data_IF_136777384283
#
_entry.id   IF_136777384283
#
_cell.length_a   1.000
_cell.length_b   1.000
_cell.length_c   1.000
_cell.angle_alpha   90.00
_cell.angle_beta   90.00
_cell.angle_gamma   90.00
#
_symmetry.space_group_name_H-M   'P 1'
#
loop_
_entity.id
_entity.type
_entity.pdbx_description
1 polymer ?
#
# COMPACT_ATOMS: atom_id res chain seq x y z
N UNK A 1 14.98 7.51 -12.36
CA UNK A 1 14.33 6.58 -12.29
C UNK A 1 13.39 6.87 -11.13
N UNK A 2 12.20 6.14 -11.12
CA UNK A 2 11.07 6.09 -10.20
C UNK A 2 11.36 5.76 -8.99
N UNK A 3 11.06 6.08 -7.98
CA UNK A 3 11.60 5.70 -6.18
C UNK A 3 9.75 4.86 -5.98
N UNK A 4 10.58 3.80 -5.73
CA UNK A 4 9.47 2.99 -4.98
C UNK A 4 9.31 3.18 -3.51
N UNK A 5 8.55 3.57 -2.58
CA UNK A 5 8.68 3.51 -0.97
C UNK A 5 7.76 2.20 -0.76
N UNK A 6 8.17 1.31 0.19
CA UNK A 6 7.54 -0.15 0.90
C UNK A 6 7.31 0.40 2.03
N UNK A 7 6.08 0.16 2.97
CA UNK A 7 6.15 0.05 4.15
C UNK A 7 5.79 -1.83 4.65
N UNK A 8 6.20 -1.95 5.53
CA UNK A 8 6.07 -3.56 6.11
C UNK A 8 6.03 -3.47 7.84
N UNK A 9 5.06 -4.64 8.15
CA UNK A 9 4.80 -3.91 9.48
C UNK A 9 5.65 -5.20 10.80
N UNK A 10 5.72 -5.82 9.87
CA UNK A 10 6.88 -7.25 10.30
C UNK A 10 8.75 -6.95 10.45
N UNK A 11 9.48 -6.98 11.29
CA UNK A 11 10.66 -6.15 11.36
C UNK A 11 11.82 -7.37 10.39
N UNK A 12 11.21 -8.48 10.91
CA UNK A 12 12.29 -9.82 10.15
C UNK A 12 11.38 -10.10 8.65
N UNK A 13 10.63 -9.53 8.15
CA UNK A 13 10.24 -9.43 6.81
C UNK A 13 11.02 -8.10 6.08
N UNK A 14 10.90 -6.92 6.51
CA UNK A 14 11.54 -6.03 6.25
C UNK A 14 12.91 -5.94 5.81
N UNK A 15 13.88 -6.80 7.23
CA UNK A 15 15.15 -6.55 7.06
C UNK A 15 15.15 -7.54 6.26
N UNK A 16 14.72 -9.25 5.29
CA UNK A 16 14.90 -9.89 4.85
C UNK A 16 14.77 -9.15 3.02
N UNK A 17 13.57 -8.51 3.40
CA UNK A 17 13.09 -7.92 1.97
C UNK A 17 14.78 -6.74 1.56
N UNK A 18 15.36 -6.20 2.42
CA UNK A 18 16.18 -5.37 1.92
C UNK A 18 17.47 -5.68 1.86
N UNK A 19 18.12 -7.18 2.63
CA UNK A 19 19.17 -7.70 1.66
C UNK A 19 19.01 -8.31 0.36
N UNK A 20 17.45 -8.50 -0.30
CA UNK A 20 17.23 -9.11 -1.06
C UNK A 20 17.42 -7.87 -2.47
N UNK A 21 17.74 -6.85 -1.82
CA UNK A 21 17.22 -5.56 -2.51
C UNK A 21 18.59 -5.28 -2.83
N UNK A 22 19.32 -5.33 -1.59
CA UNK A 22 20.88 -5.41 -1.72
C UNK A 22 21.68 -5.83 -2.80
N UNK A 23 21.07 -7.61 -2.66
CA UNK A 23 21.74 -8.37 -3.33
C UNK A 23 21.79 -7.91 -4.84
N UNK A 24 19.82 -7.99 -5.30
CA UNK A 24 19.44 -7.57 -6.66
C UNK A 24 20.14 -6.18 -7.47
N UNK A 25 20.79 -5.55 -6.55
CA UNK A 25 20.90 -4.37 -6.93
C UNK A 25 19.98 -3.11 -7.52
N UNK A 26 18.95 -3.69 -6.72
CA UNK A 26 17.65 -2.80 -6.54
C UNK A 26 18.15 -1.31 -5.79
N UNK A 27 18.12 -0.52 -6.40
CA UNK A 27 18.25 0.86 -5.62
C UNK A 27 17.54 2.32 -5.36
N UNK A 28 16.47 1.58 -6.09
CA UNK A 28 15.37 2.95 -5.97
C UNK A 28 14.14 2.73 -4.89
N UNK A 29 14.30 1.07 -4.42
CA UNK A 29 13.66 1.11 -3.13
C UNK A 29 13.40 2.06 -1.87
N UNK A 30 13.26 2.74 -1.34
CA UNK A 30 13.12 3.16 0.39
C UNK A 30 12.31 2.18 1.31
N UNK A 31 12.57 1.89 2.34
CA UNK A 31 11.70 0.61 2.63
C UNK A 31 11.01 1.54 4.59
N UNK A 32 9.95 1.58 5.18
CA UNK A 32 9.67 1.92 6.41
C UNK A 32 9.18 0.60 7.23
N UNK A 33 10.03 0.54 8.42
CA UNK A 33 9.24 -0.82 9.38
C UNK A 33 8.37 0.39 10.04
N UNK A 34 7.02 0.06 9.77
CA UNK A 34 5.97 0.81 10.27
C UNK A 34 4.11 0.28 9.82
N UNK A 35 3.62 0.89 10.64
CA UNK A 35 1.92 0.50 10.06
C UNK A 35 1.52 1.12 8.54
N UNK A 36 0.95 0.34 8.02
CA UNK A 36 0.93 0.44 6.36
C UNK A 36 -0.37 1.29 6.27
N UNK A 37 -1.14 1.36 7.48
CA UNK A 37 -2.29 1.94 7.40
C UNK A 37 -2.39 3.22 7.36
N UNK A 38 -1.27 4.02 7.79
CA UNK A 38 -0.89 5.37 7.79
C UNK A 38 0.22 5.35 6.53
N UNK A 39 0.16 4.83 5.46
CA UNK A 39 1.09 5.41 4.51
C UNK A 39 2.06 5.53 5.05
N UNK A 40 2.51 6.82 4.47
CA UNK A 40 3.82 7.37 4.04
C UNK A 40 4.05 8.85 3.84
N UNK A 41 3.57 9.73 4.94
CA UNK A 41 2.86 11.29 4.70
C UNK A 41 4.12 12.05 4.30
N UNK A 42 5.12 11.73 4.54
CA UNK A 42 6.47 12.47 4.42
C UNK A 42 7.20 12.68 3.31
N UNK A 43 6.93 11.19 2.15
CA UNK A 43 7.11 11.27 0.93
C UNK A 43 6.23 11.24 0.13
N UNK A 44 4.85 11.04 0.09
CA UNK A 44 3.41 11.41 -0.26
C UNK A 44 3.57 13.11 -0.92
N UNK A 45 2.63 13.05 -1.72
CA UNK A 45 1.70 12.60 -1.99
C UNK A 45 2.35 11.57 -3.38
N UNK A 46 1.52 10.55 -3.52
CA UNK A 46 2.00 9.47 -4.68
C UNK A 46 1.18 9.23 -5.62
N UNK A 47 1.85 9.05 -6.74
CA UNK A 47 1.51 8.70 -8.23
C UNK A 47 -0.15 7.45 -8.29
N UNK A 48 1.03 6.32 -7.45
CA UNK A 48 0.15 5.15 -7.68
C UNK A 48 0.52 4.71 -5.67
N UNK A 49 -0.42 4.03 -5.53
CA UNK A 49 0.02 3.49 -3.97
C UNK A 49 -1.09 1.69 -4.21
N UNK A 50 -0.10 0.77 -4.33
CA UNK A 50 0.02 -0.19 -4.02
C UNK A 50 -0.34 -0.83 -2.67
N UNK A 51 -1.25 -1.84 -2.36
CA UNK A 51 -1.46 -2.38 -0.93
C UNK A 51 -1.80 -3.81 -0.82
N UNK A 52 -1.13 -4.47 -0.67
CA UNK A 52 -0.59 -6.35 -0.85
C UNK A 52 -1.32 -6.66 0.37
N UNK A 53 -2.23 -6.02 1.38
CA UNK A 53 -3.22 -6.70 2.39
C UNK A 53 -5.01 -6.57 2.10
N UNK A 54 -5.47 -7.06 2.91
CA UNK A 54 -6.75 -6.66 2.90
C UNK A 54 -7.45 -5.94 4.00
N UNK A 55 -7.93 -4.84 3.47
CA UNK A 55 -8.21 -3.94 4.43
C UNK A 55 -10.01 -3.57 4.71
N UNK A 56 -10.55 -3.38 6.05
CA UNK A 56 -11.75 -3.37 6.21
C UNK A 56 -12.49 -2.74 5.35
N UNK A 57 -11.92 -1.91 5.15
CA UNK A 57 -12.40 -0.37 4.22
C UNK A 57 -10.98 0.52 3.46
N UNK A 58 -11.50 1.47 2.72
CA UNK A 58 -10.54 2.04 1.99
C UNK A 58 -9.98 2.99 3.32
N UNK A 59 -8.47 2.70 3.66
CA UNK A 59 -7.85 3.94 4.57
C UNK A 59 -7.74 5.42 4.06
N UNK A 60 -8.42 6.28 4.82
CA UNK A 60 -8.42 7.51 4.44
C UNK A 60 -6.79 8.37 4.65
N UNK A 61 -6.27 7.82 5.01
CA UNK A 61 -4.76 8.23 4.92
C UNK A 61 -3.86 7.98 3.69
N UNK A 62 -4.28 7.25 3.01
CA UNK A 62 -4.17 6.26 1.91
C UNK A 62 -4.37 6.78 0.30
N UNK A 63 -5.81 7.37 1.12
CA UNK A 63 -6.53 8.24 -0.05
C UNK A 63 -6.42 9.30 -0.04
N UNK A 64 -6.01 10.47 1.22
CA UNK A 64 -5.09 12.01 1.16
C UNK A 64 -4.22 11.60 0.66
N UNK A 65 -3.39 10.41 0.30
CA UNK A 65 -1.45 10.51 0.01
C UNK A 65 -1.82 10.08 -1.17
N UNK A 66 -3.08 10.25 -2.08
CA UNK A 66 -3.02 9.62 -3.42
C UNK A 66 -2.72 11.01 -4.26
N UNK A 67 -2.42 11.18 -5.27
CA UNK A 67 -1.89 12.72 -5.67
C UNK A 67 -2.96 12.57 -6.72
N UNK A 68 -3.15 13.73 -7.07
CA UNK A 68 -4.41 14.15 -7.75
C UNK A 68 -3.81 13.62 -8.93
N UNK A 69 -4.58 12.40 -9.92
CA UNK A 69 -4.53 11.96 -11.11
C UNK A 69 -4.24 10.19 -10.91
N UNK A 70 -3.72 10.45 -9.49
CA UNK A 70 -3.32 8.98 -9.12
C UNK A 70 -3.96 8.15 -8.88
N UNK A 71 -3.65 6.85 -8.85
CA UNK A 71 -4.13 5.37 -8.49
C UNK A 71 -4.26 4.36 -7.44
N UNK A 72 -4.75 4.01 -6.82
CA UNK A 72 -4.54 2.93 -6.22
C UNK A 72 -5.56 1.44 -6.13
N UNK A 73 -5.07 0.61 -5.63
CA UNK A 73 -4.98 -0.50 -5.48
C UNK A 73 -4.94 -1.30 -4.85
N UNK A 74 -6.15 -1.88 -3.70
CA UNK A 74 -6.08 -2.91 -2.35
C UNK A 74 -7.33 -3.61 -2.76
N UNK A 75 -6.84 -4.47 -1.74
CA UNK A 75 -7.94 -5.68 -1.31
C UNK A 75 -9.16 -4.58 -0.43
N UNK A 76 -10.36 -5.00 -0.52
CA UNK A 76 -11.37 -4.29 0.77
C UNK A 76 -12.20 -5.57 0.87
N UNK A 77 -12.42 -6.09 2.12
CA UNK A 77 -13.14 -6.59 2.57
C UNK A 77 -12.69 -7.37 4.03
N UNK A 78 -14.09 -7.67 4.84
CA UNK A 78 -13.25 -8.95 6.27
C UNK A 78 -13.99 -9.72 6.27
N UNK A 79 -14.30 -10.26 5.27
CA UNK A 79 -14.53 -11.98 5.16
C UNK A 79 -13.32 -12.79 4.51
N UNK A 80 -13.63 -13.87 4.06
CA UNK A 80 -12.31 -14.83 3.13
C UNK A 80 -12.47 -14.44 1.75
N UNK A 81 -13.00 -13.72 1.44
CA UNK A 81 -13.16 -13.24 -0.06
C UNK A 81 -13.08 -11.91 -0.30
N UNK A 82 -12.74 -11.11 -0.88
CA UNK A 82 -12.61 -9.30 -0.79
C UNK A 82 -12.24 -9.01 -2.20
N UNK A 83 -13.13 -7.82 -2.79
CA UNK A 83 -12.89 -7.14 -4.01
C UNK A 83 -11.46 -6.49 -3.69
N UNK A 84 -11.16 -6.72 -4.89
CA UNK A 84 -9.66 -5.86 -5.40
C UNK A 84 -10.43 -4.62 -6.12
N UNK A 85 -10.35 -3.99 -5.16
CA UNK A 85 -10.57 -2.29 -5.84
C UNK A 85 -9.47 -1.44 -6.41
N UNK A 86 -9.59 -0.60 -7.46
CA UNK A 86 -9.10 -0.05 -8.14
C UNK A 86 -9.47 1.76 -8.31
N UNK A 87 -8.78 2.80 -7.38
CA UNK A 87 -9.39 3.84 -7.01
C UNK A 87 -9.15 4.96 -7.95
N UNK A 88 -9.61 5.60 -8.74
CA UNK A 88 -8.65 6.91 -9.24
C UNK A 88 -9.29 8.06 -8.36
N UNK A 89 -7.71 8.81 -8.35
CA UNK A 89 -8.02 10.76 -8.12
C UNK A 89 -8.46 11.48 -9.04
N UNK A 90 -10.15 12.21 -8.95
CA UNK A 90 -10.10 12.93 -10.43
C UNK A 90 -10.51 14.01 -9.21
N UNK A 91 -9.63 15.23 -8.99
CA UNK A 91 -9.78 16.57 -8.03
C UNK A 91 -9.92 15.77 -6.74
N UNK A 92 -10.70 16.60 -6.18
CA UNK A 92 -11.62 16.28 -4.86
C UNK A 92 -12.70 15.04 -4.83
N UNK A 93 -12.99 14.31 -6.22
CA UNK A 93 -13.40 12.97 -6.27
C UNK A 93 -12.66 11.72 -6.19
N UNK A 94 -13.14 10.65 -5.82
CA UNK A 94 -12.55 9.12 -5.72
C UNK A 94 -13.73 8.38 -6.86
N UNK A 95 -12.78 8.29 -7.84
CA UNK A 95 -13.56 7.20 -8.69
C UNK A 95 -13.11 5.11 -8.19
N UNK A 96 -14.54 4.46 -8.21
CA UNK A 96 -14.14 3.37 -7.65
C UNK A 96 -14.67 2.06 -8.82
N UNK A 97 -13.85 1.46 -8.90
CA UNK A 97 -14.17 -0.53 -9.55
C UNK A 97 -13.65 -1.13 -9.25
N UNK A 98 -14.34 -2.34 -9.08
CA UNK A 98 -14.41 -4.06 -8.42
C UNK A 98 -13.40 -4.52 -9.83
N UNK A 99 -12.08 -4.94 -9.47
CA UNK A 99 -11.57 -5.24 -10.44
C UNK A 99 -11.83 -7.17 -10.67
N UNK A 100 -11.07 -7.83 -9.11
CA UNK A 100 -11.75 -8.95 -9.16
C UNK A 100 -12.37 -9.50 -7.88
N UNK A 101 -12.28 -10.45 -7.72
CA UNK A 101 -12.99 -11.19 -5.87
C UNK A 101 -11.17 -11.74 -5.62
N UNK A 102 -10.17 -11.56 -4.81
CA UNK A 102 -9.28 -12.20 -4.15
C UNK A 102 -9.49 -12.68 -2.67
N UNK A 103 -7.97 -13.22 -2.33
CA UNK A 103 -7.98 -13.59 -0.86
C UNK A 103 -6.55 -13.30 -0.71
N UNK A 104 -6.50 -12.39 0.48
CA UNK A 104 -5.34 -11.69 0.91
C UNK A 104 -5.09 -11.67 2.35
N UNK A 105 -3.82 -11.70 2.91
CA UNK A 105 -4.03 -11.42 4.51
C UNK A 105 -4.76 -10.17 5.17
N UNK A 106 -4.78 -9.84 6.06
CA UNK A 106 -5.48 -8.65 6.67
C UNK A 106 -4.10 -7.82 7.21
N UNK A 107 -4.70 -6.68 6.57
CA UNK A 107 -4.16 -5.75 6.76
C UNK A 107 -4.16 -4.61 8.34
N UNK A 108 -3.21 -5.78 8.93
CA UNK A 108 -3.10 -5.32 10.27
C UNK A 108 -2.36 -3.58 10.90
N UNK A 109 -2.97 -3.26 11.83
CA UNK A 109 -2.41 -1.90 12.77
C UNK A 109 -1.09 -2.51 13.01
N UNK A 110 -0.45 -1.28 13.76
CA UNK A 110 0.90 -1.51 14.34
C UNK A 110 2.03 -2.26 13.81
N UNK A 111 2.92 -2.31 14.66
CA UNK A 111 4.15 -2.89 14.56
C UNK A 111 4.21 -4.25 15.12
N UNK A 112 4.90 -4.88 14.73
CA UNK A 112 5.84 -6.27 15.18
C UNK A 112 7.29 -6.49 14.59
N UNK A 113 8.08 -6.76 15.82
CA UNK A 113 9.66 -7.00 15.69
C UNK A 113 9.27 -8.44 15.39
#
# INVERSE_FOLDING_TARGET
METVYTVERISGLADRAREKFHLLNVTNVRQKHDDGNLGWSDEGPFDAILVTAASRGLPDALLEQLAEGGRMVIPVGDGDVQELKVIDRMGDAWQQETADYVRFVPLVGGIVR
#
